data_IF_628826468971
#
_entry.id   IF_628826468971
#
_cell.length_a   1.000
_cell.length_b   1.000
_cell.length_c   1.000
_cell.angle_alpha   90.00
_cell.angle_beta   90.00
_cell.angle_gamma   90.00
#
_symmetry.space_group_name_H-M   'P 1'
#
loop_
_entity.id
_entity.type
_entity.pdbx_description
1 polymer ?
#
# COMPACT_ATOMS: atom_id res chain seq x y z
N UNK A 1 -24.69 8.80 -0.59
CA UNK A 1 -23.78 9.46 0.75
C UNK A 1 -24.31 11.23 0.43
N UNK A 2 -23.34 11.86 -0.86
CA UNK A 2 -23.63 13.32 -0.51
C UNK A 2 -25.29 13.93 -1.26
N UNK A 3 -26.05 12.94 -2.07
CA UNK A 3 -27.48 13.33 -2.25
C UNK A 3 -28.21 13.02 -1.23
N UNK A 4 -28.17 11.85 -0.63
CA UNK A 4 -28.90 12.05 0.56
C UNK A 4 -28.58 12.54 1.71
N UNK A 5 -27.45 13.55 2.10
CA UNK A 5 -27.41 14.43 3.01
C UNK A 5 -27.10 16.00 2.71
N UNK A 6 -26.94 16.20 1.73
CA UNK A 6 -27.13 17.68 1.01
C UNK A 6 -27.89 17.83 -0.26
N UNK A 7 -28.78 16.92 -0.70
CA UNK A 7 -29.61 17.35 -1.68
C UNK A 7 -28.79 17.54 -3.26
N UNK A 8 -27.80 17.18 -2.96
CA UNK A 8 -27.02 17.26 -4.07
C UNK A 8 -26.26 16.40 -4.93
N UNK A 9 -25.95 15.36 -5.99
CA UNK A 9 -25.36 14.49 -6.06
C UNK A 9 -23.66 14.93 -6.38
N UNK A 10 -22.95 14.31 -6.66
CA UNK A 10 -20.99 14.62 -6.83
C UNK A 10 -21.20 13.43 -8.10
N UNK A 11 -20.59 14.25 -9.05
CA UNK A 11 -19.86 13.80 -10.71
C UNK A 11 -18.82 12.64 -10.24
N UNK A 12 -18.72 11.71 -11.05
CA UNK A 12 -17.98 10.29 -11.17
C UNK A 12 -16.85 11.58 -11.00
N UNK A 13 -16.91 12.10 -12.42
CA UNK A 13 -15.14 13.30 -12.55
C UNK A 13 -14.43 13.46 -11.44
N UNK A 14 -15.31 14.26 -10.36
CA UNK A 14 -15.22 14.81 -9.39
C UNK A 14 -14.27 13.90 -8.27
N UNK A 15 -14.61 12.65 -7.86
CA UNK A 15 -14.49 11.37 -7.37
C UNK A 15 -13.00 11.73 -7.66
N UNK A 16 -12.61 10.96 -8.94
CA UNK A 16 -11.81 10.67 -9.66
C UNK A 16 -10.72 11.72 -9.56
N UNK A 17 -10.91 12.96 -9.63
CA UNK A 17 -9.76 14.00 -9.67
C UNK A 17 -9.66 14.50 -8.28
N UNK A 18 -10.68 14.38 -7.10
CA UNK A 18 -9.59 14.14 -5.31
C UNK A 18 -9.15 12.75 -5.70
N UNK A 19 -9.65 11.60 -5.92
CA UNK A 19 -8.47 10.74 -5.96
C UNK A 19 -6.74 11.11 -6.29
N UNK A 20 -6.45 11.43 -7.71
CA UNK A 20 -5.78 12.15 -8.38
C UNK A 20 -4.60 12.96 -7.26
N UNK A 21 -5.64 13.69 -6.97
CA UNK A 21 -4.79 15.25 -6.50
C UNK A 21 -4.54 14.46 -4.71
N UNK A 22 -5.02 13.62 -3.98
CA UNK A 22 -4.74 13.22 -3.12
C UNK A 22 -3.66 12.02 -2.83
N UNK A 23 -3.84 11.08 -3.97
CA UNK A 23 -2.25 10.38 -4.52
C UNK A 23 -1.20 11.20 -4.38
N UNK A 24 -1.23 12.25 -5.23
CA UNK A 24 0.14 12.73 -5.08
C UNK A 24 0.52 14.14 -3.59
N UNK A 25 -0.75 13.96 -3.13
CA UNK A 25 -0.28 15.11 -1.47
C UNK A 25 0.38 13.53 -0.97
N UNK A 26 0.09 12.14 -1.02
CA UNK A 26 0.26 11.44 0.07
C UNK A 26 1.94 10.47 0.18
N UNK A 27 1.92 11.03 -1.31
CA UNK A 27 3.84 10.82 -2.16
C UNK A 27 5.21 10.57 -0.96
N UNK A 28 4.68 12.00 -0.04
CA UNK A 28 5.91 12.42 0.67
C UNK A 28 5.87 11.34 2.33
N UNK A 29 4.40 11.23 2.42
CA UNK A 29 3.92 10.41 3.92
C UNK A 29 4.04 9.14 3.61
N UNK A 30 4.14 8.72 1.80
CA UNK A 30 4.50 7.19 1.69
C UNK A 30 6.09 6.84 1.71
N UNK A 31 7.06 8.09 1.32
CA UNK A 31 8.05 7.83 1.06
C UNK A 31 8.45 7.94 2.55
N UNK A 32 8.32 8.20 3.58
CA UNK A 32 8.37 8.79 4.81
C UNK A 32 8.20 7.28 5.53
N UNK A 33 6.77 7.02 5.32
CA UNK A 33 6.40 5.35 6.29
C UNK A 33 7.12 4.30 5.64
N UNK A 34 8.13 4.30 4.30
CA UNK A 34 9.08 2.88 3.95
C UNK A 34 10.32 3.06 4.71
N UNK A 35 10.31 4.66 4.93
CA UNK A 35 11.83 4.89 5.65
C UNK A 35 12.11 4.42 7.35
N UNK A 36 10.54 4.59 8.08
CA UNK A 36 10.23 4.15 9.10
C UNK A 36 10.59 2.87 9.41
N UNK A 37 9.36 1.69 8.38
CA UNK A 37 8.94 0.33 7.93
C UNK A 37 10.88 -0.10 7.61
N UNK A 38 11.55 0.48 7.49
CA UNK A 38 12.99 -0.21 7.04
C UNK A 38 13.60 0.27 8.15
N UNK A 39 13.83 1.18 9.46
CA UNK A 39 14.17 0.99 10.41
C UNK A 39 13.65 0.59 11.86
N UNK A 40 12.55 -0.02 11.44
CA UNK A 40 11.88 -0.93 12.25
C UNK A 40 12.70 -2.21 13.09
N UNK A 41 12.38 -2.54 14.27
CA UNK A 41 13.47 -3.46 14.88
C UNK A 41 12.88 -4.72 14.58
N UNK A 42 11.38 -4.63 14.08
CA UNK A 42 10.61 -5.93 13.79
C UNK A 42 9.62 -5.60 12.82
N UNK A 43 9.74 -6.13 11.63
CA UNK A 43 8.38 -5.66 10.93
C UNK A 43 8.14 -7.46 10.22
N UNK A 44 6.45 -7.43 10.11
CA UNK A 44 5.56 -8.49 9.14
C UNK A 44 5.95 -7.91 8.00
N UNK A 45 5.78 -8.97 7.12
CA UNK A 45 5.88 -9.37 5.49
C UNK A 45 4.95 -10.07 5.29
N UNK A 46 4.01 -10.14 4.21
CA UNK A 46 2.52 -10.65 3.73
C UNK A 46 2.33 -10.61 2.50
N UNK A 47 1.64 -11.45 1.83
CA UNK A 47 1.05 -11.82 0.43
C UNK A 47 -0.37 -11.76 0.40
N UNK A 48 -1.37 -10.80 -0.29
CA UNK A 48 -2.11 -11.99 -0.88
C UNK A 48 -2.82 -10.99 -2.13
N UNK A 49 -3.82 -12.14 -3.04
CA UNK A 49 -4.30 -12.42 -4.22
C UNK A 49 -5.36 -10.90 -4.46
N UNK A 50 -5.23 -9.84 -5.10
CA UNK A 50 -5.99 -8.80 -5.64
C UNK A 50 -6.38 -9.18 -6.69
N UNK A 51 -7.55 -8.19 -7.35
CA UNK A 51 -7.73 -8.25 -8.76
C UNK A 51 -7.70 -6.89 -8.94
N UNK A 52 -7.16 -6.35 -10.40
CA UNK A 52 -7.23 -5.21 -10.89
C UNK A 52 -7.40 -5.23 -12.08
N UNK A 53 -8.34 -4.60 -12.84
CA UNK A 53 -9.03 -4.59 -14.47
C UNK A 53 -9.22 -6.18 -14.46
N UNK A 54 -9.50 -6.80 -13.59
CA UNK A 54 -9.83 -8.35 -13.34
C UNK A 54 -9.11 -9.39 -13.62
N UNK A 55 -7.26 -8.90 -13.53
CA UNK A 55 -6.38 -9.70 -13.54
C UNK A 55 -6.36 -9.84 -12.29
N UNK A 56 -5.16 -11.01 -12.15
CA UNK A 56 -4.64 -11.18 -10.62
C UNK A 56 -3.05 -10.22 -10.50
N UNK A 57 -3.50 -9.78 -9.08
CA UNK A 57 -1.93 -9.23 -8.98
C UNK A 57 -2.08 -9.65 -7.14
N UNK A 58 -0.89 -9.13 -6.78
CA UNK A 58 -0.19 -8.96 -5.79
C UNK A 58 -0.42 -7.91 -4.35
N UNK A 59 -0.91 -8.19 -3.54
CA UNK A 59 -0.93 -7.01 -2.31
C UNK A 59 0.17 -7.14 -1.51
N UNK A 60 1.48 -6.72 -1.70
CA UNK A 60 2.42 -7.11 -0.36
C UNK A 60 1.98 -5.49 0.44
N UNK A 61 2.44 -6.47 2.05
CA UNK A 61 2.36 -5.88 3.08
C UNK A 61 3.48 -5.66 3.74
N UNK A 62 3.67 -4.80 4.44
CA UNK A 62 4.81 -4.24 5.33
C UNK A 62 4.03 -3.72 6.55
N UNK A 63 4.44 -4.32 7.47
CA UNK A 63 3.59 -4.03 9.53
C UNK A 63 4.72 -4.01 9.90
N UNK A 64 4.01 -3.33 11.15
CA UNK A 64 4.69 -3.18 12.63
C UNK A 64 3.43 -3.13 13.61
N UNK A 65 3.64 -2.88 14.53
CA UNK A 65 2.65 -2.49 15.39
C UNK A 65 1.97 -1.32 15.47
N UNK A 66 2.21 -0.59 15.09
CA UNK A 66 2.05 0.96 14.45
C UNK A 66 2.09 1.90 13.01
N UNK A 67 2.78 1.01 12.37
CA UNK A 67 2.45 1.25 10.61
C UNK A 67 2.46 -0.13 9.60
N UNK A 68 1.41 0.52 8.51
CA UNK A 68 1.40 -0.66 7.78
C UNK A 68 1.72 -0.01 6.51
N UNK A 69 2.43 -0.67 5.51
CA UNK A 69 2.63 0.19 4.67
C UNK A 69 2.17 -1.05 3.29
N UNK A 70 1.32 -1.06 1.43
CA UNK A 70 0.90 -1.60 0.82
C UNK A 70 1.60 -1.38 -0.17
N UNK A 71 1.75 -2.31 -1.22
CA UNK A 71 2.13 -2.27 -2.76
C UNK A 71 1.46 -3.44 -3.54
N UNK A 72 1.08 -2.96 -4.66
CA UNK A 72 0.08 -3.75 -5.58
C UNK A 72 1.28 -3.74 -6.91
N UNK A 73 1.53 -5.21 -6.78
CA UNK A 73 2.12 -5.68 -8.10
C UNK A 73 1.95 -6.70 -8.81
N UNK A 74 1.91 -6.56 -10.08
CA UNK A 74 1.07 -8.40 -10.91
C UNK A 74 2.35 -9.58 -10.70
N UNK A 75 3.18 -9.19 -10.04
CA UNK A 75 4.07 -10.84 -9.56
C UNK A 75 3.94 -10.85 -8.11
N UNK A 76 4.08 -11.67 -7.70
CA UNK A 76 4.29 -12.32 -6.45
C UNK A 76 5.90 -12.54 -6.20
N UNK A 77 6.43 -12.47 -4.87
CA UNK A 77 7.73 -12.87 -4.57
C UNK A 77 8.82 -11.89 -4.43
N UNK A 78 9.50 -11.98 -4.69
CA UNK A 78 11.08 -11.29 -4.35
C UNK A 78 10.95 -10.12 -5.27
N UNK A 79 10.97 -10.26 -6.55
CA UNK A 79 11.10 -9.20 -7.38
C UNK A 79 9.87 -8.31 -6.62
N UNK A 80 8.55 -8.34 -6.67
CA UNK A 80 7.82 -7.28 -5.86
C UNK A 80 8.23 -6.59 -4.57
N UNK A 81 8.78 -7.32 -3.73
CA UNK A 81 9.04 -6.66 -2.25
C UNK A 81 10.12 -6.32 -2.62
N UNK A 82 11.24 -6.59 -3.73
CA UNK A 82 12.56 -5.68 -4.38
C UNK A 82 12.20 -4.14 -4.43
N UNK A 83 11.17 -4.18 -5.84
CA UNK A 83 10.86 -3.13 -6.39
C UNK A 83 9.74 -2.07 -4.92
N UNK A 84 9.03 -2.77 -4.33
CA UNK A 84 8.74 -1.94 -3.02
C UNK A 84 9.64 -1.43 -2.61
N UNK A 85 10.76 -2.26 -2.15
CA UNK A 85 12.27 -1.68 -1.81
C UNK A 85 12.00 -1.18 -0.28
N UNK A 86 11.23 -2.03 0.50
CA UNK A 86 11.07 -2.07 2.45
C UNK A 86 11.98 -3.33 2.32
N UNK A 87 12.12 -4.09 2.04
CA UNK A 87 12.59 -5.53 2.78
C UNK A 87 13.68 -5.28 2.15
N UNK A 88 14.28 -5.47 0.92
CA UNK A 88 16.20 -5.01 0.75
C UNK A 88 16.73 -4.36 1.74
N UNK A 89 16.15 -3.13 2.41
CA UNK A 89 16.74 -2.24 3.19
C UNK A 89 16.51 -2.83 4.48
N UNK A 90 15.97 -2.96 4.88
CA UNK A 90 15.53 -3.77 6.00
C UNK A 90 16.02 -4.64 7.02
N UNK A 91 16.99 -4.18 8.08
CA UNK A 91 17.82 -4.67 8.79
C UNK A 91 17.33 -5.32 9.84
N UNK A 92 16.01 -5.48 10.46
CA UNK A 92 15.69 -5.65 11.48
C UNK A 92 14.79 -7.37 11.62
N UNK A 93 14.05 -7.63 12.30
CA UNK A 93 13.61 -8.80 12.65
C UNK A 93 12.57 -9.02 11.03
N UNK A 94 12.89 -9.84 10.40
CA UNK A 94 11.63 -10.01 9.19
C UNK A 94 10.94 -11.28 9.65
N UNK A 95 9.47 -11.27 9.62
CA UNK A 95 8.41 -12.51 10.24
C UNK A 95 7.63 -12.38 8.88
N UNK A 96 7.88 -13.16 8.22
CA UNK A 96 6.77 -13.74 7.41
C UNK A 96 6.36 -15.59 7.58
N UNK A 97 4.60 -15.15 7.53
CA UNK A 97 4.01 -16.91 7.34
C UNK A 97 4.81 -17.67 6.42
N UNK A 98 5.14 -18.38 7.12
CA UNK A 98 5.85 -19.65 6.33
C UNK A 98 4.42 -21.08 5.59
N UNK A 99 4.27 -20.91 4.41
CA UNK A 99 3.39 -21.75 4.46
C UNK A 99 4.32 -23.37 3.93
#
# INVERSE_FOLDING_TARGET
MCQDLLGQPVSEATIQGVEVELDAALAPFEARLRDLLRQAPLAHFDETGVRVAGRLHWLHGASTDALTGYGVHAKRGRKAMDEFGILPRFHGRAVHDCL
#
